data_IF_287538262589
#
_entry.id   IF_287538262589
#
_cell.length_a   1.000
_cell.length_b   1.000
_cell.length_c   1.000
_cell.angle_alpha   90.00
_cell.angle_beta   90.00
_cell.angle_gamma   90.00
#
_symmetry.space_group_name_H-M   'P 1'
#
loop_
_entity.id
_entity.type
_entity.pdbx_description
1 polymer ?
#
# COMPACT_ATOMS: atom_id res chain seq x y z
N UNK A 1 -30.56 3.33 11.60
CA UNK A 1 -29.47 2.70 10.80
C UNK A 1 -28.68 3.22 11.78
N UNK A 2 -27.68 2.34 11.73
CA UNK A 2 -25.86 2.20 12.47
C UNK A 2 -25.28 2.39 11.10
N UNK A 3 -24.03 3.59 11.11
CA UNK A 3 -22.91 3.63 10.13
C UNK A 3 -21.35 3.79 11.05
N UNK A 4 -20.75 2.78 10.81
CA UNK A 4 -19.02 3.04 11.51
C UNK A 4 -18.29 2.78 10.28
N UNK A 5 -17.16 3.57 10.38
CA UNK A 5 -16.16 3.37 9.66
C UNK A 5 -14.99 3.03 10.38
N UNK A 6 -13.97 2.14 9.68
CA UNK A 6 -13.01 1.11 10.67
C UNK A 6 -11.81 1.81 9.32
N UNK A 7 -10.80 2.38 10.07
CA UNK A 7 -9.70 2.76 9.00
C UNK A 7 -8.49 2.58 9.65
N UNK A 8 -7.47 1.94 8.42
CA UNK A 8 -6.29 1.35 8.72
C UNK A 8 -5.26 2.37 8.37
N UNK A 9 -4.57 2.91 9.23
CA UNK A 9 -3.72 3.88 9.45
C UNK A 9 -2.03 3.29 8.39
N UNK A 10 -2.02 2.04 8.85
CA UNK A 10 -0.72 1.24 7.64
C UNK A 10 -1.16 1.76 6.33
N UNK A 11 -1.99 1.79 5.96
CA UNK A 11 -3.11 1.17 4.83
C UNK A 11 -3.40 2.67 4.08
N UNK A 12 -4.09 3.20 4.75
CA UNK A 12 -4.54 4.53 4.64
C UNK A 12 -5.75 4.16 4.31
N UNK A 13 -6.32 3.36 4.65
CA UNK A 13 -7.41 2.17 4.16
C UNK A 13 -9.15 2.63 5.13
N UNK A 14 -9.56 2.70 4.60
CA UNK A 14 -10.95 2.84 4.88
C UNK A 14 -12.37 1.84 4.40
N UNK A 15 -13.26 1.25 6.03
CA UNK A 15 -13.75 -0.42 5.60
C UNK A 15 -14.84 0.75 6.58
N UNK A 16 -16.35 0.06 5.93
CA UNK A 16 -17.35 0.35 6.16
C UNK A 16 -18.12 -0.99 6.93
N UNK A 17 -18.96 -0.83 8.31
CA UNK A 17 -19.92 -1.57 8.53
C UNK A 17 -21.35 -1.00 8.78
N UNK A 18 -22.44 -1.39 8.49
CA UNK A 18 -23.55 -0.62 8.00
C UNK A 18 -24.93 -1.77 8.73
N UNK A 19 -25.56 -1.26 9.40
CA UNK A 19 -26.01 -1.97 10.60
C UNK A 19 -28.03 -1.62 10.47
N UNK A 20 -28.74 -2.39 10.01
CA UNK A 20 -30.33 -2.41 9.86
C UNK A 20 -30.92 -2.42 11.31
N UNK A 21 -30.59 -1.47 12.83
CA UNK A 21 -30.96 -1.37 14.10
C UNK A 21 -32.34 -2.27 14.36
N UNK A 22 -33.01 -2.07 13.66
CA UNK A 22 -34.47 -3.33 14.03
C UNK A 22 -34.29 -4.64 13.25
N UNK A 23 -33.86 -4.98 12.42
CA UNK A 23 -33.58 -6.66 12.08
C UNK A 23 -32.15 -6.90 12.44
N UNK A 24 -31.31 -6.66 13.15
CA UNK A 24 -29.92 -6.82 13.40
C UNK A 24 -29.12 -6.98 12.20
N UNK A 25 -29.51 -6.56 10.73
CA UNK A 25 -28.11 -7.34 9.60
C UNK A 25 -27.84 -6.32 8.99
N UNK A 26 -26.06 -6.47 9.11
CA UNK A 26 -25.42 -5.69 8.70
C UNK A 26 -24.64 -6.34 7.35
N UNK A 27 -24.16 -5.02 6.70
CA UNK A 27 -23.16 -5.24 5.36
C UNK A 27 -21.93 -4.38 5.83
N UNK A 28 -20.87 -5.34 5.39
CA UNK A 28 -19.56 -4.96 5.65
C UNK A 28 -18.72 -4.59 4.22
N UNK A 29 -18.60 -2.90 3.39
CA UNK A 29 -17.95 -3.14 2.42
C UNK A 29 -16.17 -2.82 3.08
N UNK A 30 -15.57 -3.38 1.58
CA UNK A 30 -13.82 -2.99 1.81
C UNK A 30 -13.13 -3.81 2.77
N UNK A 31 -13.71 -5.07 3.35
CA UNK A 31 -12.67 -5.22 4.51
C UNK A 31 -12.01 -5.73 4.50
N UNK A 32 -10.76 -5.64 5.02
CA UNK A 32 -9.18 -6.11 5.13
C UNK A 32 -9.15 -7.17 5.62
N UNK A 33 -7.88 -7.54 5.29
CA UNK A 33 -7.30 -8.90 5.77
C UNK A 33 -7.96 -9.49 7.19
N UNK A 34 -8.09 -8.99 8.65
CA UNK A 34 -8.04 -8.74 9.85
C UNK A 34 -9.65 -8.80 10.03
N UNK A 35 -10.83 -9.96 9.78
CA UNK A 35 -12.24 -9.82 10.36
C UNK A 35 -12.29 -9.83 11.12
N UNK A 36 -11.96 -10.00 12.13
CA UNK A 36 -12.09 -10.10 13.34
C UNK A 36 -12.99 -8.67 13.97
N UNK A 37 -12.42 -7.73 13.48
CA UNK A 37 -12.36 -6.29 13.93
C UNK A 37 -14.08 -6.23 13.09
N UNK A 38 -14.49 -6.57 11.97
CA UNK A 38 -15.87 -6.45 11.79
C UNK A 38 -16.78 -7.16 12.29
N UNK A 39 -16.60 -8.89 12.93
CA UNK A 39 -17.22 -9.75 13.63
C UNK A 39 -17.31 -8.75 14.94
N UNK A 40 -16.29 -8.55 15.52
CA UNK A 40 -16.39 -7.92 17.39
C UNK A 40 -17.49 -6.43 17.02
N UNK A 41 -16.92 -5.63 16.38
CA UNK A 41 -18.01 -4.22 15.93
C UNK A 41 -19.19 -4.79 15.56
N UNK A 42 -19.77 -5.68 15.12
CA UNK A 42 -21.23 -6.12 15.07
C UNK A 42 -21.88 -6.21 16.06
N UNK A 43 -20.55 -7.50 16.68
CA UNK A 43 -21.31 -8.15 18.33
C UNK A 43 -21.41 -7.13 19.37
N UNK A 44 -20.89 -6.02 19.45
CA UNK A 44 -20.40 -4.92 20.42
C UNK A 44 -22.20 -3.95 19.78
N UNK A 45 -22.74 -4.16 18.79
CA UNK A 45 -24.17 -3.34 18.35
C UNK A 45 -24.84 -4.37 18.33
N UNK A 46 -25.24 -5.64 18.73
CA UNK A 46 -26.30 -6.47 17.87
C UNK A 46 -26.53 -6.60 16.57
N UNK A 47 -25.73 -6.93 15.97
CA UNK A 47 -25.45 -6.56 14.55
C UNK A 47 -25.34 -8.40 14.45
N UNK A 48 -25.76 -8.59 13.53
CA UNK A 48 -24.87 -9.85 12.66
C UNK A 48 -24.49 -9.70 10.93
N UNK A 49 -23.29 -9.60 10.46
CA UNK A 49 -22.98 -9.67 9.25
C UNK A 49 -23.58 -10.67 8.36
N UNK A 50 -24.73 -10.41 7.20
CA UNK A 50 -25.36 -10.81 6.53
C UNK A 50 -24.73 -10.84 4.91
N UNK A 51 -24.26 -9.22 4.58
CA UNK A 51 -23.76 -9.07 3.21
C UNK A 51 -22.45 -8.52 4.00
N UNK A 52 -21.87 -9.14 2.22
CA UNK A 52 -20.04 -8.42 2.58
C UNK A 52 -20.21 -7.83 1.05
N UNK A 53 -19.50 -6.96 0.82
CA UNK A 53 -19.21 -6.20 -0.81
C UNK A 53 -17.70 -5.98 -1.01
N UNK A 54 -17.24 -5.50 -2.34
CA UNK A 54 -16.44 -4.85 -2.60
C UNK A 54 -16.30 -3.96 -4.08
N UNK A 55 -15.72 -2.68 -3.58
CA UNK A 55 -16.08 -1.88 -4.37
C UNK A 55 -15.46 -2.00 -5.43
N UNK A 56 -13.81 -2.61 -5.78
CA UNK A 56 -13.54 -2.98 -6.85
C UNK A 56 -12.64 -4.01 -6.39
N UNK A 57 -11.35 -4.41 -7.00
CA UNK A 57 -10.43 -5.89 -6.68
C UNK A 57 -9.07 -4.62 -6.33
N UNK A 58 -9.10 -4.97 -4.97
CA UNK A 58 -7.84 -3.71 -4.66
C UNK A 58 -6.85 -4.41 -4.80
N UNK A 59 -5.49 -3.07 -5.06
CA UNK A 59 -4.38 -3.23 -5.50
C UNK A 59 -3.60 -3.26 -4.51
N UNK A 60 -3.94 -2.70 -3.01
CA UNK A 60 -2.88 -2.15 -2.07
C UNK A 60 -2.84 -2.97 -0.62
N UNK A 61 -3.75 -3.92 -0.86
CA UNK A 61 -4.12 -4.70 0.33
C UNK A 61 -4.99 -5.91 0.11
N UNK A 62 -4.58 -7.21 0.74
CA UNK A 62 -5.90 -8.22 0.55
C UNK A 62 -6.75 -7.84 1.02
N UNK A 63 -7.53 -8.35 0.38
CA UNK A 63 -9.33 -8.26 0.81
C UNK A 63 -9.78 -9.46 1.39
N UNK A 64 -10.22 -9.19 2.84
CA UNK A 64 -10.77 -9.98 3.76
C UNK A 64 -12.15 -10.34 3.56
N UNK A 65 -13.20 -10.20 2.63
CA UNK A 65 -14.03 -10.30 1.84
C UNK A 65 -14.87 -11.73 1.62
N UNK A 66 -13.93 -12.64 1.08
CA UNK A 66 -13.91 -14.04 0.60
C UNK A 66 -14.11 -14.73 2.51
N UNK A 67 -13.09 -14.24 3.22
CA UNK A 67 -12.71 -14.40 4.67
C UNK A 67 -14.33 -14.71 5.25
N UNK A 68 -13.90 -13.05 5.46
CA UNK A 68 -15.78 -12.67 6.24
C UNK A 68 -16.85 -13.68 6.08
N UNK A 69 -17.22 -13.28 4.73
CA UNK A 69 -18.01 -14.02 4.42
C UNK A 69 -18.26 -15.51 4.80
N UNK A 70 -17.22 -16.49 4.26
CA UNK A 70 -17.46 -17.93 5.03
C UNK A 70 -17.17 -17.75 6.54
N UNK A 71 -16.22 -17.12 7.30
CA UNK A 71 -17.07 -17.14 8.85
C UNK A 71 -18.13 -16.94 9.38
N UNK A 72 -18.81 -15.98 8.59
CA UNK A 72 -20.23 -15.43 8.99
C UNK A 72 -21.32 -15.90 8.16
N UNK A 73 -21.10 -17.00 6.91
CA UNK A 73 -22.09 -17.31 6.28
C UNK A 73 -22.74 -15.87 5.65
N UNK A 74 -21.88 -15.09 5.46
CA UNK A 74 -22.89 -13.89 4.74
C UNK A 74 -22.79 -13.99 3.46
N UNK A 75 -23.97 -13.18 2.52
CA UNK A 75 -23.82 -13.05 0.98
C UNK A 75 -22.63 -12.27 0.68
N UNK A 76 -21.61 -12.83 -0.31
CA UNK A 76 -21.02 -12.03 -0.55
C UNK A 76 -21.34 -11.51 -2.04
N UNK A 77 -21.25 -10.22 -2.36
CA UNK A 77 -21.49 -9.46 -3.32
C UNK A 77 -20.27 -8.92 -4.36
N UNK A 78 -20.32 -9.00 -5.28
CA UNK A 78 -18.98 -8.64 -6.84
C UNK A 78 -19.72 -7.94 -7.61
N UNK A 79 -18.57 -7.31 -8.38
CA UNK A 79 -19.20 -6.70 -9.45
C UNK A 79 -18.43 -7.39 -10.69
N UNK A 80 -19.79 -7.70 -11.24
CA UNK A 80 -19.97 -7.96 -12.71
C UNK A 80 -19.13 -7.08 -14.06
N UNK A 81 -18.85 -6.19 -13.61
CA UNK A 81 -19.03 -5.15 -14.56
C UNK A 81 -17.36 -5.09 -15.60
N UNK A 82 -16.47 -5.23 -14.80
CA UNK A 82 -15.19 -5.06 -15.84
C UNK A 82 -15.28 -6.41 -17.13
N UNK A 83 -14.32 -6.22 -17.78
CA UNK A 83 -13.98 -7.52 -18.68
C UNK A 83 -13.45 -8.35 -18.42
N UNK A 84 -13.57 -9.70 -18.84
CA UNK A 84 -12.96 -11.13 -18.61
C UNK A 84 -11.75 -11.44 -17.70
N UNK A 85 -10.75 -10.35 -17.62
CA UNK A 85 -9.20 -9.92 -17.48
C UNK A 85 -9.62 -9.22 -15.90
N UNK A 86 -10.96 -8.99 -15.90
CA UNK A 86 -10.64 -8.24 -14.55
C UNK A 86 -12.31 -8.43 -13.73
N UNK A 87 -13.11 -9.89 -13.82
CA UNK A 87 -13.71 -10.94 -13.35
C UNK A 87 -12.53 -11.34 -11.96
N UNK A 88 -13.58 -11.96 -10.85
CA UNK A 88 -13.45 -12.37 -9.68
C UNK A 88 -13.33 -13.67 -9.86
N UNK A 89 -12.25 -14.60 -10.18
CA UNK A 89 -12.65 -16.04 -10.16
C UNK A 89 -12.85 -16.76 -9.39
N UNK A 90 -12.96 -16.93 -8.30
CA UNK A 90 -13.28 -17.30 -7.09
C UNK A 90 -14.71 -17.04 -7.07
N UNK A 91 -15.45 -16.16 -7.53
CA UNK A 91 -17.23 -16.27 -7.19
C UNK A 91 -18.14 -17.20 -7.61
N UNK A 92 -17.78 -17.60 -8.16
CA UNK A 92 -18.23 -19.04 -8.20
C UNK A 92 -18.94 -19.97 -7.68
N UNK A 93 -16.76 -20.61 -6.71
CA UNK A 93 -17.05 -20.83 -6.06
C UNK A 93 -17.61 -20.41 -4.80
N UNK A 94 -17.02 -19.12 -4.50
CA UNK A 94 -17.80 -18.24 -3.04
C UNK A 94 -19.27 -18.05 -3.40
N UNK A 95 -19.99 -18.55 -3.75
CA UNK A 95 -21.46 -18.53 -4.33
C UNK A 95 -21.72 -17.08 -4.41
N UNK A 96 -20.62 -16.22 -4.69
CA UNK A 96 -21.47 -15.03 -4.84
C UNK A 96 -22.07 -14.35 -5.83
N UNK A 97 -23.42 -13.29 -5.37
CA UNK A 97 -24.11 -12.61 -6.12
C UNK A 97 -23.40 -11.74 -7.20
N UNK A 98 -23.17 -11.73 -8.28
CA UNK A 98 -22.61 -11.04 -9.57
C UNK A 98 -23.39 -9.91 -9.61
N UNK A 99 -22.91 -8.55 -9.45
CA UNK A 99 -23.56 -7.06 -9.58
C UNK A 99 -23.33 -6.69 -10.99
N UNK A 100 -24.34 -5.92 -11.49
CA UNK A 100 -24.29 -5.04 -12.55
C UNK A 100 -25.00 -3.56 -12.43
N UNK A 101 -24.84 -2.74 -13.36
CA UNK A 101 -25.14 -1.21 -13.49
C UNK A 101 -26.41 -1.34 -12.79
N UNK A 102 -27.29 -0.46 -11.47
CA UNK A 102 -28.46 -0.04 -11.04
C UNK A 102 -29.03 -1.86 -10.28
N UNK A 103 -28.41 -2.77 -9.87
CA UNK A 103 -28.56 -3.57 -9.66
C UNK A 103 -29.18 -2.85 -7.86
N UNK A 104 -29.84 -3.93 -7.23
CA UNK A 104 -30.07 -3.26 -5.40
C UNK A 104 -30.60 -4.54 -4.89
N UNK A 105 -29.94 -4.29 -4.06
CA UNK A 105 -30.35 -5.39 -2.74
C UNK A 105 -30.17 -4.56 -1.41
N UNK A 106 -30.98 -5.60 -0.30
CA UNK A 106 -30.84 -5.04 0.95
C UNK A 106 -30.71 -5.46 1.68
N UNK A 107 -30.28 -5.08 3.01
CA UNK A 107 -30.09 -5.64 4.45
C UNK A 107 -30.76 -4.78 5.68
N UNK A 108 -31.61 -5.49 6.00
CA UNK A 108 -33.00 -4.96 6.16
C UNK A 108 -33.74 -3.88 5.80
N UNK A 109 -33.38 -2.82 6.67
CA UNK A 109 -34.05 -1.67 6.38
C UNK A 109 -32.89 -1.03 5.39
N UNK A 110 -31.88 -1.16 5.20
CA UNK A 110 -31.00 -0.03 4.25
C UNK A 110 -31.05 -0.70 2.39
N UNK A 111 -31.32 0.21 1.77
CA UNK A 111 -31.08 -0.53 0.38
C UNK A 111 -30.02 0.04 -0.14
N UNK A 112 -29.26 -0.76 -0.78
CA UNK A 112 -28.02 -0.22 -2.13
C UNK A 112 -28.06 -0.22 -3.12
N UNK A 113 -28.00 0.60 -3.97
CA UNK A 113 -27.76 0.83 -5.42
C UNK A 113 -26.68 0.07 -5.90
N UNK A 114 -26.27 -0.37 -7.01
CA UNK A 114 -24.85 -0.47 -7.62
C UNK A 114 -24.86 0.36 -8.32
N UNK A 115 -23.84 1.09 -8.45
CA UNK A 115 -23.26 2.24 -9.49
C UNK A 115 -22.10 1.83 -10.41
N UNK A 116 -21.90 1.71 -11.57
CA UNK A 116 -21.03 1.47 -12.27
C UNK A 116 -19.87 2.48 -12.46
N UNK A 117 -18.98 2.68 -11.40
CA UNK A 117 -18.12 3.91 -12.03
C UNK A 117 -16.62 4.03 -11.87
N UNK A 118 -16.43 2.98 -13.57
CA UNK A 118 -14.92 2.30 -13.56
C UNK A 118 -14.06 3.44 -14.22
N UNK A 119 -13.03 3.56 -13.78
CA UNK A 119 -11.91 4.75 -13.87
C UNK A 119 -10.44 4.00 -13.05
N UNK A 120 -10.60 4.16 -11.97
CA UNK A 120 -9.74 3.63 -10.96
C UNK A 120 -9.04 1.69 -11.64
N UNK A 121 -10.15 1.51 -11.87
CA UNK A 121 -10.40 -0.13 -12.20
C UNK A 121 -11.83 0.02 -13.41
N UNK A 122 -11.42 -1.08 -14.49
CA UNK A 122 -12.59 -1.39 -15.24
C UNK A 122 -13.76 -1.89 -14.28
N UNK A 123 -13.94 -2.79 -13.79
CA UNK A 123 -14.92 -3.44 -12.41
C UNK A 123 -15.75 -2.10 -11.40
N UNK A 124 -15.20 -1.29 -11.19
CA UNK A 124 -15.11 -0.37 -9.77
C UNK A 124 -16.60 -0.26 -10.03
N UNK A 125 -17.35 -0.47 -8.91
CA UNK A 125 -18.53 0.03 -8.30
C UNK A 125 -18.42 0.91 -7.26
N UNK A 126 -19.47 2.00 -7.03
CA UNK A 126 -20.10 2.53 -6.24
C UNK A 126 -21.09 2.08 -5.48
N UNK A 127 -21.79 2.68 -4.49
CA UNK A 127 -22.70 2.05 -3.59
C UNK A 127 -23.09 2.96 -2.78
N UNK A 128 -25.14 3.65 -3.65
CA UNK A 128 -25.36 4.43 -3.28
C UNK A 128 -26.94 4.08 -1.69
N UNK A 129 -26.81 4.17 -0.59
CA UNK A 129 -27.32 4.02 0.08
C UNK A 129 -28.49 4.87 0.11
N UNK A 130 -29.53 3.98 0.76
CA UNK A 130 -30.64 4.52 1.29
C UNK A 130 -31.36 4.11 2.65
N UNK A 131 -31.49 4.80 4.00
CA UNK A 131 -32.31 4.05 4.88
C UNK A 131 -34.13 4.62 4.84
N UNK A 132 -34.22 3.16 4.33
CA UNK A 132 -36.17 3.36 3.66
C UNK A 132 -36.58 3.37 4.64
N UNK A 133 -36.38 2.89 6.01
CA UNK A 133 -36.89 3.31 7.50
C UNK A 133 -37.31 5.12 7.81
N UNK A 134 -36.17 5.80 7.21
CA UNK A 134 -36.75 7.05 7.37
C UNK A 134 -36.11 8.16 6.22
N UNK A 135 -36.02 7.44 4.93
CA UNK A 135 -36.32 8.32 3.65
C UNK A 135 -36.29 7.29 2.62
N UNK A 136 -36.88 8.31 1.78
CA UNK A 136 -36.98 7.45 0.31
C UNK A 136 -36.05 8.11 -0.91
N UNK A 137 -35.61 9.05 0.09
CA UNK A 137 -34.21 9.60 -1.04
C UNK A 137 -32.84 9.42 -0.73
N UNK A 138 -31.96 8.73 -1.57
CA UNK A 138 -31.00 8.29 -0.93
C UNK A 138 -29.37 9.41 0.41
N UNK A 139 -28.79 8.27 1.26
CA UNK A 139 -28.26 9.27 1.68
C UNK A 139 -26.57 9.54 2.11
N UNK A 140 -26.12 8.78 0.90
CA UNK A 140 -24.92 8.70 0.26
C UNK A 140 -24.29 7.64 -0.55
N UNK A 141 -22.80 7.68 -0.41
CA UNK A 141 -22.62 7.26 -1.69
C UNK A 141 -21.07 6.63 -1.10
N UNK A 142 -20.80 5.17 -1.07
CA UNK A 142 -19.73 4.37 -0.82
C UNK A 142 -18.63 4.69 -2.33
N UNK A 143 -17.83 5.60 -2.55
CA UNK A 143 -16.81 5.63 -3.36
C UNK A 143 -15.65 4.90 -3.80
N UNK A 144 -15.75 4.15 -2.41
CA UNK A 144 -14.26 2.90 -3.16
C UNK A 144 -13.35 4.38 -3.42
N UNK A 145 -12.55 3.64 -4.20
CA UNK A 145 -11.10 4.13 -4.86
C UNK A 145 -11.63 5.54 -6.23
N UNK A 146 -13.29 5.32 -6.51
CA UNK A 146 -13.45 6.69 -7.83
C UNK A 146 -13.05 7.77 -7.14
N UNK A 147 -13.71 7.99 -5.79
CA UNK A 147 -13.87 9.75 -5.52
C UNK A 147 -13.18 9.51 -3.78
N UNK A 148 -12.26 10.23 -3.74
CA UNK A 148 -11.72 11.18 -2.81
C UNK A 148 -11.88 11.98 -2.00
N UNK A 149 -11.70 12.48 -0.94
CA UNK A 149 -12.08 13.98 -0.36
C UNK A 149 -10.70 14.27 -0.88
N UNK A 150 -11.16 15.84 -2.04
CA UNK A 150 -10.27 16.22 -2.82
C UNK A 150 -9.99 15.76 -3.99
N UNK A 151 -9.94 14.60 -4.34
CA UNK A 151 -8.96 13.83 -5.15
C UNK A 151 -9.71 12.71 -5.67
N UNK A 152 -9.22 11.97 -7.28
CA UNK A 152 -9.76 11.17 -7.69
C UNK A 152 -9.25 10.08 -7.81
N UNK A 153 -9.06 8.14 -7.65
CA UNK A 153 -8.59 7.59 -8.32
C UNK A 153 -7.90 7.47 -9.43
N UNK A 154 -6.63 7.01 -9.40
CA UNK A 154 -5.63 7.17 -10.56
C UNK A 154 -5.73 6.01 -11.17
N UNK A 155 -5.97 5.92 -12.54
CA UNK A 155 -5.96 5.22 -13.46
C UNK A 155 -4.97 4.57 -14.38
N UNK A 156 -3.77 4.38 -13.77
CA UNK A 156 -2.42 4.25 -14.13
C UNK A 156 -1.99 3.07 -13.95
N UNK A 157 -2.46 1.96 -12.81
CA UNK A 157 -2.00 1.36 -12.20
C UNK A 157 -2.32 -0.27 -12.72
N UNK A 158 -3.26 -0.44 -13.48
CA UNK A 158 -2.94 -1.79 -14.56
C UNK A 158 -1.93 -1.54 -15.43
N UNK A 159 -1.57 -0.31 -16.17
CA UNK A 159 -0.45 0.12 -16.69
C UNK A 159 1.09 -0.17 -15.91
N UNK A 160 1.17 0.98 -15.45
CA UNK A 160 2.30 0.54 -14.82
C UNK A 160 2.73 -0.56 -13.57
N UNK A 161 2.26 -1.26 -12.85
CA UNK A 161 1.86 -2.45 -12.06
C UNK A 161 1.82 -3.23 -12.88
N UNK A 162 0.72 -3.23 -13.53
CA UNK A 162 0.27 -4.82 -14.08
C UNK A 162 0.65 -4.95 -15.64
N UNK A 163 1.61 -4.20 -16.22
CA UNK A 163 1.91 -4.00 -17.29
C UNK A 163 1.31 -4.07 -18.43
N UNK A 164 -0.08 -3.54 -18.38
CA UNK A 164 -0.93 -3.69 -19.85
C UNK A 164 -0.65 -2.40 -20.24
N UNK A 165 0.11 -2.13 -21.25
CA UNK A 165 0.28 -0.62 -21.81
C UNK A 165 -1.22 -0.19 -22.61
N UNK A 166 -1.50 0.91 -22.36
CA UNK A 166 -2.13 1.76 -23.31
C UNK A 166 -3.57 1.54 -22.53
N UNK A 167 -3.60 1.76 -21.06
CA UNK A 167 -4.59 1.43 -20.31
C UNK A 167 -5.02 2.34 -19.47
N UNK A 168 -4.01 3.38 -19.26
CA UNK A 168 -3.83 4.43 -18.64
C UNK A 168 -5.06 5.64 -18.70
N UNK A 169 -4.88 5.67 -20.27
CA UNK A 169 -5.38 6.86 -20.79
C UNK A 169 -6.87 6.39 -21.18
N UNK A 170 -7.42 5.25 -21.38
CA UNK A 170 -8.31 4.50 -21.16
C UNK A 170 -9.18 4.53 -19.90
N UNK A 171 -8.34 4.23 -18.85
CA UNK A 171 -9.18 4.27 -17.56
C UNK A 171 -9.23 5.76 -17.37
N UNK A 172 -8.30 6.75 -17.58
CA UNK A 172 -8.59 8.15 -17.62
C UNK A 172 -9.54 8.66 -18.05
N UNK A 173 -10.34 8.37 -19.35
CA UNK A 173 -11.37 8.84 -20.13
C UNK A 173 -12.65 8.00 -19.43
N UNK A 174 -12.93 6.70 -18.56
CA UNK A 174 -13.77 6.29 -18.12
C UNK A 174 -13.99 6.78 -16.78
N UNK A 175 -12.66 7.68 -16.04
CA UNK A 175 -13.03 7.94 -14.87
C UNK A 175 -13.42 9.55 -15.63
N UNK A 176 -13.39 10.34 -16.17
CA UNK A 176 -14.43 11.69 -16.76
C UNK A 176 -15.69 11.11 -16.85
N UNK A 177 -15.88 10.34 -17.40
CA UNK A 177 -17.76 9.51 -17.81
C UNK A 177 -18.03 9.26 -16.66
N UNK A 178 -17.44 8.88 -15.37
CA UNK A 178 -17.96 8.04 -14.39
C UNK A 178 -18.32 9.37 -13.64
N UNK A 179 -17.32 10.45 -13.46
CA UNK A 179 -17.59 11.81 -12.54
C UNK A 179 -18.99 12.66 -13.41
N UNK A 180 -19.04 12.54 -14.76
CA UNK A 180 -20.28 13.25 -15.75
C UNK A 180 -21.55 12.17 -15.25
N UNK A 181 -21.51 11.00 -14.82
CA UNK A 181 -22.80 9.90 -14.17
C UNK A 181 -22.95 10.40 -12.98
N UNK A 182 -22.32 10.74 -12.02
CA UNK A 182 -22.88 10.79 -10.72
C UNK A 182 -22.81 12.69 -10.57
N UNK A 183 -22.55 14.02 -11.13
CA UNK A 183 -22.64 14.98 -11.71
C UNK A 183 -24.30 15.42 -10.88
N UNK A 184 -24.85 14.92 -11.69
CA UNK A 184 -26.80 15.26 -11.71
C UNK A 184 -26.80 15.21 -9.96
N UNK A 185 -26.50 13.88 -9.27
CA UNK A 185 -27.37 13.37 -8.21
C UNK A 185 -26.76 14.34 -6.87
N UNK A 186 -27.76 14.60 -5.95
CA UNK A 186 -28.41 15.21 -4.94
C UNK A 186 -26.91 16.25 -4.53
N UNK A 187 -26.51 16.99 -4.19
CA UNK A 187 -25.38 18.19 -3.27
C UNK A 187 -25.28 17.64 -1.86
N UNK A 188 -26.05 17.07 -1.29
CA UNK A 188 -26.34 16.39 -0.05
C UNK A 188 -25.89 14.95 0.83
N UNK A 189 -26.00 14.15 -0.65
CA UNK A 189 -25.24 12.87 -0.72
C UNK A 189 -23.65 13.22 0.39
N UNK A 190 -23.69 12.03 1.43
CA UNK A 190 -22.52 11.95 1.79
C UNK A 190 -21.36 11.05 0.83
N UNK A 191 -19.74 11.61 1.13
CA UNK A 191 -19.16 10.70 0.48
C UNK A 191 -17.95 9.90 1.43
N UNK A 192 -18.27 8.55 0.80
CA UNK A 192 -17.31 7.42 1.93
C UNK A 192 -16.26 6.80 1.01
N UNK A 193 -15.28 7.06 0.98
CA UNK A 193 -13.86 6.60 -0.12
C UNK A 193 -13.44 5.32 1.04
N UNK A 194 -12.76 4.54 -0.15
CA UNK A 194 -12.20 3.39 0.21
C UNK A 194 -10.82 4.02 0.82
N UNK A 195 -9.89 4.94 0.70
CA UNK A 195 -8.99 5.54 1.34
C UNK A 195 -8.86 7.07 1.49
N UNK A 196 -7.64 7.09 2.31
CA UNK A 196 -7.81 8.78 2.76
C UNK A 196 -6.21 9.43 2.75
N UNK A 197 -5.69 10.64 3.31
CA UNK A 197 -4.48 10.47 3.63
C UNK A 197 -3.54 9.92 3.85
N UNK A 198 -2.30 10.05 2.72
CA UNK A 198 -1.21 8.63 2.92
C UNK A 198 -1.35 7.86 1.61
N UNK A 199 -3.08 7.53 1.61
CA UNK A 199 -2.65 6.09 0.72
C UNK A 199 -1.85 6.73 -1.22
N UNK A 200 -1.68 5.95 -1.05
CA UNK A 200 -0.48 5.27 -3.12
C UNK A 200 -1.68 5.02 -3.86
N UNK A 201 -3.22 5.36 -3.79
CA UNK A 201 -4.15 5.16 -4.92
C UNK A 201 -4.51 6.29 -5.07
N UNK A 202 -4.24 7.29 -4.65
CA UNK A 202 -4.23 8.84 -5.45
C UNK A 202 -3.55 9.67 -5.01
N UNK A 203 -3.34 11.15 -5.29
CA UNK A 203 -2.43 12.14 -5.65
C UNK A 203 -2.23 12.96 -4.27
N UNK A 204 -3.77 13.48 -3.35
CA UNK A 204 -3.24 14.18 -2.64
C UNK A 204 -4.35 13.77 -2.12
N UNK A 205 -4.75 12.95 -1.26
CA UNK A 205 -6.08 12.83 -0.66
C UNK A 205 -6.16 13.97 1.06
N UNK A 206 -7.49 14.06 1.19
CA UNK A 206 -7.94 14.82 2.18
C UNK A 206 -7.18 14.15 3.35
N UNK A 207 -7.06 15.03 4.07
CA UNK A 207 -6.79 14.49 5.68
C UNK A 207 -8.29 14.10 6.51
N UNK A 208 -9.11 14.81 5.65
CA UNK A 208 -10.28 14.79 6.31
C UNK A 208 -11.39 13.35 5.86
N UNK A 209 -11.92 12.51 6.50
CA UNK A 209 -12.58 11.00 6.52
C UNK A 209 -13.77 11.03 5.23
N UNK A 210 -14.45 11.83 5.51
CA UNK A 210 -15.62 11.81 4.56
C UNK A 210 -15.66 13.56 4.05
N UNK A 211 -17.03 13.47 2.90
CA UNK A 211 -17.24 14.69 2.57
C UNK A 211 -18.54 14.61 2.08
N UNK A 212 -19.21 15.70 1.19
CA UNK A 212 -20.40 15.67 0.59
C UNK A 212 -20.09 15.95 -0.86
N UNK A 213 -20.67 15.44 -1.73
CA UNK A 213 -21.02 15.46 -3.25
C UNK A 213 -21.09 17.06 -3.41
N UNK A 214 -21.70 17.79 -2.98
CA UNK A 214 -21.90 19.19 -3.34
C UNK A 214 -20.93 19.80 -2.96
N UNK A 215 -19.56 19.95 -2.24
CA UNK A 215 -18.80 19.89 -1.69
C UNK A 215 -17.44 19.53 -2.64
N UNK A 216 -17.47 18.36 -3.10
CA UNK A 216 -16.15 18.22 -4.12
C UNK A 216 -16.60 18.93 -5.60
N UNK A 217 -18.22 18.93 -5.85
CA UNK A 217 -18.38 19.26 -6.94
C UNK A 217 -17.96 20.72 -7.04
N UNK A 218 -17.85 21.52 -6.28
CA UNK A 218 -17.41 23.05 -5.95
C UNK A 218 -15.85 23.21 -5.73
N UNK A 219 -14.88 21.97 -5.24
CA UNK A 219 -13.49 22.13 -4.80
C UNK A 219 -12.61 21.01 -5.01
N UNK A 220 -13.22 19.81 -5.64
CA UNK A 220 -12.45 18.83 -5.71
C UNK A 220 -11.84 19.57 -7.65
N UNK A 221 -10.45 19.08 -7.56
CA UNK A 221 -10.10 20.01 -9.06
C UNK A 221 -10.29 19.03 -10.33
N UNK A 222 -10.76 17.78 -9.76
CA UNK A 222 -11.65 16.92 -11.06
C UNK A 222 -12.73 16.87 -11.40
N UNK A 223 -13.64 18.16 -10.55
CA UNK A 223 -15.21 18.16 -10.99
C UNK A 223 -14.98 19.63 -11.54
N UNK A 224 -13.56 20.37 -11.80
CA UNK A 224 -13.47 22.04 -12.04
C UNK A 224 -13.14 21.72 -13.65
N UNK A 225 -12.53 20.88 -14.53
CA UNK A 225 -12.11 19.96 -15.79
C UNK A 225 -13.81 20.09 -16.48
N UNK A 226 -13.44 20.74 -17.57
CA UNK A 226 -14.85 20.03 -18.49
C UNK A 226 -14.38 19.65 -19.85
N UNK A 227 -13.48 19.56 -19.93
CA UNK A 227 -12.89 19.02 -21.60
C UNK A 227 -11.96 17.36 -21.17
N UNK A 228 -12.25 16.34 -21.60
CA UNK A 228 -11.95 15.27 -20.89
C UNK A 228 -10.35 14.95 -21.33
N UNK A 229 -9.85 16.02 -22.69
CA UNK A 229 -8.46 15.56 -22.24
C UNK A 229 -7.52 16.06 -22.21
N UNK A 230 -8.05 17.23 -21.73
CA UNK A 230 -7.24 17.82 -20.15
C UNK A 230 -7.15 17.78 -18.91
N UNK A 231 -8.66 16.15 -18.74
CA UNK A 231 -9.03 15.80 -17.41
C UNK A 231 -7.65 14.71 -17.69
N UNK A 232 -7.58 13.88 -18.51
CA UNK A 232 -6.17 13.04 -18.85
C UNK A 232 -5.26 13.49 -18.79
N UNK A 233 -4.50 14.17 -19.15
CA UNK A 233 -3.58 15.32 -18.99
C UNK A 233 -3.32 15.31 -17.88
N UNK A 234 -3.97 15.51 -16.60
CA UNK A 234 -4.01 16.65 -15.49
C UNK A 234 -4.01 15.28 -14.44
N UNK A 235 -5.16 14.18 -14.53
CA UNK A 235 -5.15 12.94 -13.85
C UNK A 235 -3.83 12.27 -14.33
N UNK A 236 -3.01 11.91 -15.40
CA UNK A 236 -1.92 11.33 -15.20
C UNK A 236 -0.55 11.74 -15.01
N UNK A 237 -0.77 13.29 -14.30
CA UNK A 237 0.46 14.21 -14.32
C UNK A 237 0.70 14.01 -12.73
N UNK A 238 2.02 13.86 -12.18
CA UNK A 238 2.68 13.46 -10.99
C UNK A 238 1.90 12.53 -9.89
N UNK A 239 1.88 11.31 -10.87
CA UNK A 239 0.88 10.39 -9.74
C UNK A 239 2.60 9.49 -9.26
N UNK A 240 2.65 9.33 -8.22
CA UNK A 240 3.55 7.76 -7.55
C UNK A 240 3.56 7.20 -8.36
N UNK A 241 5.07 6.87 -8.34
CA UNK A 241 5.37 5.21 -8.92
C UNK A 241 4.90 3.95 -7.95
N UNK A 242 3.81 3.10 -8.41
CA UNK A 242 3.42 2.06 -7.95
C UNK A 242 4.30 1.44 -7.14
N UNK A 243 3.87 0.57 -5.98
CA UNK A 243 5.01 -0.36 -5.54
C UNK A 243 4.47 -1.73 -6.54
N UNK A 244 6.11 -2.53 -6.89
CA UNK A 244 5.71 -3.98 -7.26
C UNK A 244 4.31 -4.73 -7.16
N UNK A 245 4.16 -4.78 -5.69
CA UNK A 245 3.07 -5.60 -5.12
C UNK A 245 1.45 -5.42 -5.49
N UNK A 246 1.70 -4.11 -5.46
CA UNK A 246 -0.03 -3.45 -6.22
C UNK A 246 -0.24 -5.18 -7.30
N UNK A 247 0.83 -4.92 -8.46
CA UNK A 247 0.35 -6.18 -9.29
C UNK A 247 -0.25 -7.68 -8.84
N UNK A 248 0.91 -8.56 -7.25
CA UNK A 248 0.40 -8.76 -6.69
C UNK A 248 -1.11 -9.06 -5.65
N UNK A 249 -1.38 -7.99 -5.58
CA UNK A 249 -2.75 -7.64 -4.72
C UNK A 249 -3.30 -7.63 -5.30
N UNK A 250 -3.86 -7.52 -6.80
CA UNK A 250 -4.65 -7.04 -8.15
C UNK A 250 -4.96 -9.05 -8.60
N UNK A 251 -3.74 -9.54 -8.19
CA UNK A 251 -3.58 -11.40 -8.40
C UNK A 251 -4.57 -12.29 -7.33
N UNK A 252 -4.03 -11.34 -6.25
CA UNK A 252 -4.54 -12.44 -4.73
C UNK A 252 -6.01 -12.00 -4.69
N UNK A 253 -6.82 -11.03 -4.69
CA UNK A 253 -7.70 -10.72 -4.80
C UNK A 253 -8.42 -10.89 -5.88
N UNK A 254 -8.27 -10.85 -7.42
CA UNK A 254 -8.32 -11.55 -8.29
C UNK A 254 -9.13 -13.05 -8.41
N UNK A 255 -8.24 -13.59 -8.18
CA UNK A 255 -7.95 -15.50 -7.73
C UNK A 255 -8.62 -15.48 -7.06
N UNK A 256 -9.12 -15.16 -5.86
CA UNK A 256 -9.80 -15.22 -4.16
C UNK A 256 -8.39 -15.44 -3.27
N UNK A 257 -8.41 -14.50 -2.49
CA UNK A 257 -7.18 -15.02 -0.96
C UNK A 257 -7.36 -15.95 -0.65
N UNK A 258 -6.40 -16.66 0.23
CA UNK A 258 -6.03 -17.71 0.60
C UNK A 258 -6.92 -17.62 2.05
N UNK A 259 -7.15 -18.77 2.41
CA UNK A 259 -8.32 -18.47 4.07
C UNK A 259 -6.64 -18.59 5.24
N UNK A 260 -6.74 -17.69 5.89
CA UNK A 260 -5.44 -17.51 6.78
C UNK A 260 -6.16 -18.51 8.00
N UNK A 261 -7.37 -18.51 8.61
CA UNK A 261 -7.67 -18.64 9.61
C UNK A 261 -6.75 -18.23 11.13
N UNK A 262 -6.36 -18.58 11.82
CA UNK A 262 -5.27 -18.29 12.96
C UNK A 262 -3.94 -18.14 12.35
N UNK A 263 -4.01 -16.97 12.36
CA UNK A 263 -2.59 -17.00 12.68
C UNK A 263 -1.40 -17.55 13.49
N UNK A 264 -0.74 -18.54 13.48
CA UNK A 264 -0.12 -19.07 13.82
C UNK A 264 1.70 -18.63 14.20
N UNK A 265 2.27 -18.32 15.07
CA UNK A 265 3.79 -17.64 15.17
C UNK A 265 4.90 -18.87 13.99
N UNK A 266 5.44 -18.14 13.47
CA UNK A 266 6.31 -19.44 12.81
C UNK A 266 7.26 -20.37 13.53
N UNK A 267 8.37 -20.82 13.21
CA UNK A 267 9.26 -21.29 13.84
C UNK A 267 10.06 -20.82 14.03
N UNK A 268 11.06 -20.49 15.56
CA UNK A 268 12.17 -20.11 15.62
C UNK A 268 12.91 -21.01 15.37
N UNK A 269 14.18 -20.47 14.21
CA UNK A 269 15.25 -20.76 13.76
C UNK A 269 16.80 -20.63 14.68
N UNK A 270 17.67 -22.10 14.38
CA UNK A 270 19.09 -21.71 15.23
C UNK A 270 19.99 -20.98 14.24
N UNK A 271 21.04 -20.65 14.65
CA UNK A 271 21.81 -20.32 14.30
C UNK A 271 22.68 -21.24 13.11
N UNK A 272 22.68 -22.21 12.74
CA UNK A 272 22.93 -22.94 11.72
C UNK A 272 22.43 -23.36 10.26
N UNK A 273 21.06 -23.38 11.27
CA UNK A 273 19.99 -23.29 9.89
C UNK A 273 19.80 -21.99 9.62
N UNK A 274 20.06 -20.56 9.81
CA UNK A 274 19.97 -19.39 9.39
C UNK A 274 21.39 -19.21 8.20
N UNK A 275 22.95 -19.96 8.62
CA UNK A 275 23.95 -20.05 7.91
C UNK A 275 23.52 -20.67 6.40
N UNK A 276 22.92 -22.00 6.78
CA UNK A 276 22.63 -22.96 5.21
C UNK A 276 20.95 -21.54 4.43
N UNK A 277 20.21 -21.08 5.15
CA UNK A 277 19.26 -20.21 4.89
C UNK A 277 20.23 -19.00 4.14
N UNK A 278 21.05 -18.45 4.56
CA UNK A 278 21.59 -17.39 4.28
C UNK A 278 22.70 -18.31 2.88
N UNK A 279 22.88 -19.20 2.93
CA UNK A 279 24.10 -19.68 1.52
C UNK A 279 22.69 -20.36 0.55
N UNK A 280 21.65 -20.52 0.92
CA UNK A 280 20.66 -20.59 -0.21
C UNK A 280 20.06 -19.62 -0.23
N UNK A 281 20.27 -18.10 -0.48
CA UNK A 281 20.24 -16.95 -1.09
C UNK A 281 18.65 -16.47 -0.26
N UNK A 282 18.42 -17.20 0.85
CA UNK A 282 17.28 -16.85 1.89
C UNK A 282 17.03 -15.59 2.28
N UNK A 283 16.06 -14.53 1.94
CA UNK A 283 16.01 -13.63 2.25
C UNK A 283 16.22 -13.14 3.63
N UNK A 284 16.42 -12.49 4.67
CA UNK A 284 16.25 -12.24 6.19
C UNK A 284 16.18 -11.04 6.45
N UNK A 285 15.64 -10.50 7.21
CA UNK A 285 15.13 -9.49 7.58
C UNK A 285 15.50 -8.60 8.84
N UNK A 286 16.60 -7.84 9.07
CA UNK A 286 16.54 -7.08 10.22
C UNK A 286 15.48 -6.58 10.98
N UNK A 287 14.99 -6.76 11.72
CA UNK A 287 13.66 -5.51 12.15
C UNK A 287 13.86 -4.22 12.75
N UNK A 288 15.48 -4.49 13.43
CA UNK A 288 15.87 -3.72 14.54
C UNK A 288 15.65 -2.33 13.85
N UNK A 289 15.99 -0.87 14.97
CA UNK A 289 16.22 0.19 14.40
C UNK A 289 17.64 0.49 13.63
N UNK A 290 17.71 1.26 12.51
CA UNK A 290 18.49 1.50 11.50
C UNK A 290 20.00 1.88 12.25
N UNK A 291 19.82 2.11 13.32
CA UNK A 291 21.70 2.51 14.04
C UNK A 291 21.70 1.47 15.03
N UNK A 292 20.67 0.81 15.22
CA UNK A 292 21.29 -0.91 16.12
C UNK A 292 21.57 -1.90 14.65
N UNK A 293 21.25 -2.03 13.74
CA UNK A 293 21.52 -2.36 12.36
C UNK A 293 22.97 -1.82 11.99
N UNK A 294 23.08 -0.43 12.66
CA UNK A 294 24.33 0.33 11.82
C UNK A 294 25.62 -0.37 12.26
N UNK A 295 25.69 -0.36 13.56
CA UNK A 295 26.53 -0.71 14.41
C UNK A 295 27.27 -2.16 14.47
N UNK A 296 26.78 -2.97 14.20
CA UNK A 296 26.35 -4.80 14.09
C UNK A 296 25.17 -5.45 13.30
N UNK A 297 25.41 -6.13 12.46
CA UNK A 297 24.34 -6.93 11.87
C UNK A 297 24.97 -8.32 11.29
N UNK A 298 24.12 -9.28 10.97
CA UNK A 298 24.47 -10.42 10.17
C UNK A 298 24.78 -10.32 8.77
N UNK A 299 25.84 -10.80 7.94
CA UNK A 299 26.55 -10.58 6.56
C UNK A 299 25.11 -10.89 5.85
N UNK A 300 24.87 -10.20 4.86
CA UNK A 300 23.41 -10.81 3.99
C UNK A 300 22.29 -10.32 4.13
N UNK A 301 22.08 -10.19 5.70
CA UNK A 301 20.48 -9.35 5.98
C UNK A 301 20.33 -8.78 5.49
N UNK A 302 19.00 -7.83 5.49
CA UNK A 302 18.74 -6.67 5.21
C UNK A 302 17.59 -5.31 6.39
N UNK A 303 17.88 -4.60 6.27
CA UNK A 303 17.29 -4.19 7.19
C UNK A 303 16.02 -3.34 6.89
N UNK A 304 14.65 -3.68 7.37
CA UNK A 304 13.36 -2.99 7.25
C UNK A 304 12.46 -2.73 8.88
N UNK A 305 12.73 -2.03 9.79
CA UNK A 305 12.47 -1.61 10.86
C UNK A 305 10.99 -1.89 11.19
N UNK A 306 10.59 -2.29 12.15
CA UNK A 306 9.70 -2.68 12.29
C UNK A 306 8.54 -1.36 12.82
N UNK A 307 8.80 -0.45 11.93
CA UNK A 307 7.90 1.20 12.63
C UNK A 307 6.90 1.16 11.38
N UNK A 308 5.81 2.54 11.44
CA UNK A 308 4.71 2.61 10.75
C UNK A 308 5.40 3.18 9.25
N UNK A 309 6.28 2.54 8.36
CA UNK A 309 7.10 2.41 6.84
C UNK A 309 6.93 0.58 6.62
N UNK A 310 7.06 -0.17 8.10
CA UNK A 310 7.73 -1.38 8.05
C UNK A 310 6.72 -1.96 6.56
N UNK A 311 5.47 -2.34 6.82
CA UNK A 311 3.97 -2.77 5.53
C UNK A 311 4.55 -2.03 4.29
N UNK A 312 4.92 -0.70 4.09
CA UNK A 312 5.64 -0.09 2.61
C UNK A 312 6.33 -0.79 1.99
N UNK A 313 7.53 -0.81 2.72
CA UNK A 313 8.86 -0.93 2.22
C UNK A 313 9.37 -3.05 2.26
N UNK A 314 8.07 -3.58 3.08
CA UNK A 314 8.22 -5.08 2.76
C UNK A 314 7.39 -5.49 1.77
N UNK A 315 6.85 -4.71 1.45
CA UNK A 315 5.77 -4.93 0.13
C UNK A 315 6.63 -4.59 -0.94
N UNK A 316 7.37 -3.65 -1.13
CA UNK A 316 8.39 -3.46 -1.99
C UNK A 316 9.32 -4.53 -2.31
N UNK A 317 10.24 -4.99 -1.37
CA UNK A 317 11.41 -5.56 -0.69
C UNK A 317 11.56 -6.94 -0.77
N UNK A 318 10.58 -7.78 -0.11
CA UNK A 318 9.85 -8.81 0.23
C UNK A 318 9.84 -9.72 -1.00
N UNK A 319 9.96 -10.94 -1.06
CA UNK A 319 9.77 -12.29 -2.00
C UNK A 319 8.25 -12.49 -1.59
N UNK A 320 7.10 -12.19 -3.01
CA UNK A 320 5.68 -13.12 -2.57
C UNK A 320 5.92 -14.48 -2.93
N UNK A 321 6.83 -15.10 -4.05
CA UNK A 321 6.64 -16.23 -4.49
C UNK A 321 7.35 -17.32 -3.69
N UNK A 322 8.40 -17.12 -2.12
CA UNK A 322 8.93 -17.91 -2.09
C UNK A 322 9.44 -17.06 -0.49
N UNK A 323 9.90 -18.07 0.75
CA UNK A 323 9.70 -17.94 2.04
C UNK A 323 10.86 -16.85 2.23
N UNK A 324 10.75 -15.92 3.16
CA UNK A 324 12.14 -15.48 4.08
C UNK A 324 12.27 -15.53 5.20
N UNK A 325 12.80 -15.02 6.42
CA UNK A 325 12.97 -14.50 7.77
C UNK A 325 12.94 -13.83 8.21
N UNK A 326 12.44 -13.32 9.79
CA UNK A 326 12.18 -12.52 10.20
C UNK A 326 13.63 -12.35 11.21
N UNK A 327 14.56 -11.60 11.78
CA UNK A 327 15.34 -11.45 12.99
C UNK A 327 14.12 -10.15 13.90
N UNK A 328 13.47 -10.20 14.86
CA UNK A 328 12.64 -9.67 15.91
C UNK A 328 12.15 -10.84 16.84
N UNK A 329 11.95 -10.19 17.75
CA UNK A 329 11.52 -11.09 18.94
C UNK A 329 10.28 -12.04 19.04
N UNK A 330 9.35 -12.98 19.34
CA UNK A 330 8.25 -13.34 19.33
C UNK A 330 6.89 -12.71 19.05
N UNK A 331 7.02 -11.26 19.79
CA UNK A 331 5.76 -10.28 19.95
C UNK A 331 5.99 -9.35 18.94
N UNK A 332 7.50 -9.22 18.39
CA UNK A 332 7.40 -8.10 16.95
C UNK A 332 7.25 -9.39 15.91
N UNK A 333 7.69 -10.39 16.03
CA UNK A 333 7.47 -11.65 14.88
C UNK A 333 5.72 -11.68 14.46
N UNK A 334 4.72 -11.63 15.65
CA UNK A 334 3.66 -11.88 15.58
C UNK A 334 2.71 -10.54 15.34
N UNK A 335 3.81 -9.40 15.62
CA UNK A 335 2.72 -7.66 14.95
C UNK A 335 2.99 -7.86 13.14
N UNK A 336 4.60 -8.15 12.92
CA UNK A 336 4.88 -8.39 11.70
C UNK A 336 4.41 -9.35 10.82
N UNK A 337 3.79 -10.47 10.93
CA UNK A 337 3.17 -11.27 10.36
C UNK A 337 1.35 -11.44 10.04
N UNK A 338 0.91 -9.87 11.62
CA UNK A 338 -0.36 -9.59 11.80
C UNK A 338 -0.21 -8.44 10.10
N UNK A 339 0.97 -7.67 10.30
CA UNK A 339 0.99 -6.50 9.68
C UNK A 339 1.46 -6.91 7.72
N UNK A 340 2.35 -7.91 7.38
CA UNK A 340 2.35 -8.61 6.24
C UNK A 340 1.57 -9.53 5.90
N UNK A 341 0.37 -10.14 6.71
CA UNK A 341 -0.87 -10.55 5.90
C UNK A 341 -1.83 -9.52 5.57
N UNK A 342 -1.88 -8.29 6.10
CA UNK A 342 -2.71 -7.09 5.13
C UNK A 342 -2.24 -6.59 3.47
N UNK A 343 -0.92 -6.99 3.20
CA UNK A 343 -0.58 -7.19 2.35
C UNK A 343 -0.05 -8.51 1.01
N UNK A 344 -0.71 -9.38 1.98
CA UNK A 344 -0.17 -10.89 0.93
C UNK A 344 1.27 -11.80 1.52
N UNK A 345 1.76 -10.66 1.88
CA UNK A 345 3.35 -11.05 2.24
C UNK A 345 3.11 -12.86 3.36
N UNK A 346 2.19 -13.88 3.35
CA UNK A 346 2.43 -14.95 4.27
C UNK A 346 3.33 -15.41 4.10
N UNK A 347 4.17 -15.98 3.88
CA UNK A 347 5.33 -16.96 3.44
C UNK A 347 6.52 -16.78 4.11
N UNK A 348 5.98 -16.45 5.80
CA UNK A 348 7.73 -16.12 6.71
C UNK A 348 7.75 -17.58 6.86
N UNK A 349 8.87 -18.48 6.88
CA UNK A 349 9.64 -19.61 7.03
C UNK A 349 9.56 -19.89 9.09
N UNK A 350 10.36 -18.26 9.46
CA UNK A 350 10.86 -18.79 10.52
C UNK A 350 11.15 -17.56 11.08
N UNK A 351 11.92 -17.81 12.36
CA UNK A 351 12.74 -16.02 12.88
C UNK A 351 13.64 -16.66 13.44
N UNK A 352 14.55 -15.27 13.93
CA UNK A 352 15.47 -15.22 14.74
C UNK A 352 15.51 -14.14 15.74
N UNK A 353 15.75 -14.72 17.03
CA UNK A 353 15.24 -13.29 18.69
C UNK A 353 16.18 -12.33 18.31
N UNK A 354 16.27 -11.23 18.51
CA UNK A 354 17.01 -10.11 18.37
C UNK A 354 18.60 -10.76 19.10
N UNK A 355 18.92 -11.69 20.23
CA UNK A 355 19.82 -11.99 20.85
C UNK A 355 20.65 -12.98 20.02
N UNK A 356 20.19 -13.30 18.91
CA UNK A 356 20.79 -14.31 18.00
C UNK A 356 22.33 -13.64 17.00
N UNK A 357 21.91 -12.31 17.15
CA UNK A 357 23.02 -11.10 16.76
C UNK A 357 24.23 -11.57 17.56
N UNK A 358 24.36 -11.54 19.16
CA UNK A 358 25.29 -11.77 19.82
C UNK A 358 25.69 -13.38 20.16
N UNK A 359 24.83 -13.68 19.56
CA UNK A 359 25.06 -15.64 19.60
C UNK A 359 25.82 -15.85 18.19
N UNK A 360 25.53 -15.27 17.29
CA UNK A 360 26.34 -15.01 16.20
C UNK A 360 28.01 -14.70 16.14
N UNK A 361 28.09 -13.66 16.55
CA UNK A 361 30.08 -13.06 17.25
C UNK A 361 30.06 -14.00 18.22
N UNK A 362 29.58 -14.44 19.03
CA UNK A 362 30.17 -14.93 20.20
C UNK A 362 30.38 -16.58 19.75
N UNK A 363 30.27 -17.16 18.71
CA UNK A 363 29.97 -18.06 17.43
C UNK A 363 31.69 -17.91 17.09
N UNK A 364 32.19 -16.77 16.85
CA UNK A 364 33.23 -16.42 16.05
C UNK A 364 32.95 -15.97 14.12
N UNK A 365 32.00 -15.74 14.60
CA UNK A 365 31.38 -15.30 13.45
C UNK A 365 31.74 -13.48 13.14
N UNK A 366 31.87 -13.00 11.72
CA UNK A 366 31.96 -11.49 12.30
C UNK A 366 30.77 -10.74 11.82
N UNK A 367 30.34 -9.57 12.73
CA UNK A 367 29.26 -9.19 12.16
C UNK A 367 29.54 -7.67 11.16
N UNK A 368 28.66 -7.26 10.23
CA UNK A 368 29.07 -5.95 9.37
C UNK A 368 28.31 -5.30 9.87
N UNK A 369 28.54 -3.83 9.29
CA UNK A 369 28.41 -2.49 10.14
C UNK A 369 28.24 -1.82 8.71
N UNK A 370 27.37 -0.62 8.94
CA UNK A 370 27.01 0.43 8.29
C UNK A 370 27.89 1.68 8.59
N UNK A 371 28.58 2.27 7.20
CA UNK A 371 28.79 3.55 7.58
C UNK A 371 28.17 4.74 7.44
N UNK A 372 28.54 5.38 8.21
CA UNK A 372 27.59 6.74 8.35
C UNK A 372 28.12 8.26 8.30
N UNK A 373 27.77 9.35 7.72
CA UNK A 373 28.11 9.99 6.93
C UNK A 373 27.27 11.36 7.18
N UNK A 374 27.63 12.77 7.67
CA UNK A 374 27.07 13.66 7.77
C UNK A 374 27.18 14.62 6.90
N UNK A 375 26.14 15.55 6.45
CA UNK A 375 26.25 16.36 5.59
C UNK A 375 27.82 17.60 5.01
N UNK A 376 27.74 17.68 6.20
CA UNK A 376 28.88 18.45 6.33
C UNK A 376 30.47 18.17 5.77
N UNK A 377 30.75 16.79 6.11
CA UNK A 377 31.44 15.97 6.31
C UNK A 377 31.27 15.48 4.29
N UNK A 378 30.22 15.11 4.33
CA UNK A 378 30.14 14.77 2.31
C UNK A 378 30.44 16.01 1.76
N UNK A 379 29.75 17.37 2.29
CA UNK A 379 30.08 18.14 1.23
C UNK A 379 31.74 18.31 1.13
N UNK A 380 32.36 18.24 2.11
CA UNK A 380 34.06 18.41 2.31
C UNK A 380 34.42 17.42 1.27
N UNK A 381 34.10 16.03 1.34
CA UNK A 381 34.79 15.15 0.58
C UNK A 381 33.99 15.36 -0.93
N UNK A 382 33.18 15.62 -1.52
CA UNK A 382 32.88 16.03 -2.72
C UNK A 382 33.67 16.69 -2.95
N UNK A 383 34.28 17.71 -2.84
CA UNK A 383 34.97 18.76 -3.45
C UNK A 383 36.93 17.82 -3.56
N UNK A 384 37.19 16.87 -3.28
CA UNK A 384 38.23 15.87 -2.81
C UNK A 384 38.66 14.33 -3.20
N UNK A 385 37.48 14.18 -3.14
CA UNK A 385 37.29 12.74 -4.29
C UNK A 385 36.04 12.72 -5.23
N UNK A 386 36.28 11.44 -5.65
CA UNK A 386 35.20 10.75 -6.83
C UNK A 386 34.49 9.68 -6.17
N UNK A 387 33.05 10.55 -5.60
CA UNK A 387 31.98 9.72 -4.61
C UNK A 387 31.15 9.56 -5.68
N UNK A 388 30.38 8.77 -5.70
CA UNK A 388 28.88 8.39 -6.30
C UNK A 388 28.13 8.67 -5.04
N UNK A 389 27.05 9.68 -5.72
CA UNK A 389 26.49 9.94 -5.06
C UNK A 389 24.61 9.38 -5.46
N UNK A 390 23.91 8.85 -4.47
CA UNK A 390 23.32 8.01 -4.96
C UNK A 390 21.78 8.42 -4.25
N UNK A 391 20.89 9.00 -5.13
CA UNK A 391 19.52 9.54 -4.74
C UNK A 391 18.26 8.44 -4.41
N UNK A 392 17.79 7.71 -3.50
CA UNK A 392 17.12 6.70 -3.21
C UNK A 392 15.17 7.28 -2.91
N UNK A 393 14.86 8.38 -3.36
CA UNK A 393 13.50 9.23 -3.65
C UNK A 393 13.03 8.79 -4.71
N UNK A 394 11.70 8.93 -4.88
CA UNK A 394 11.38 8.93 -6.06
C UNK A 394 11.27 9.85 -6.79
N UNK A 395 10.54 9.61 -7.93
CA UNK A 395 11.56 10.24 -9.54
C UNK A 395 10.68 11.93 -9.38
N UNK A 396 9.88 11.93 -8.87
CA UNK A 396 8.83 13.57 -8.56
C UNK A 396 9.41 14.08 -7.90
N UNK A 397 10.44 13.61 -6.43
CA UNK A 397 11.58 14.02 -5.47
C UNK A 397 12.46 14.29 -6.01
N UNK A 398 12.76 13.74 -6.64
CA UNK A 398 14.42 14.50 -7.83
C UNK A 398 14.00 15.50 -8.25
N UNK A 399 13.25 15.04 -9.02
CA UNK A 399 12.92 16.79 -10.25
C UNK A 399 12.30 17.25 -9.25
N UNK A 400 11.98 17.80 -8.24
CA UNK A 400 11.96 18.90 -7.37
C UNK A 400 12.91 19.66 -6.94
N UNK A 401 13.71 18.56 -6.78
CA UNK A 401 15.22 19.31 -6.33
C UNK A 401 16.07 18.19 -5.85
N UNK A 402 17.55 18.19 -6.38
CA UNK A 402 18.20 17.36 -5.98
C UNK A 402 19.73 17.73 -5.57
N UNK A 403 20.55 16.87 -5.33
CA UNK A 403 22.27 17.24 -5.02
C UNK A 403 22.81 16.92 -6.34
N UNK A 404 23.03 18.26 -6.65
CA UNK A 404 24.18 18.20 -7.89
C UNK A 404 24.85 16.71 -8.42
N UNK A 405 25.27 16.38 -9.68
CA UNK A 405 25.68 15.01 -9.90
C UNK A 405 25.12 13.30 -9.18
N UNK A 406 24.19 13.74 -8.28
CA UNK A 406 23.66 12.33 -8.18
C UNK A 406 22.16 11.57 -8.76
N UNK A 407 22.62 10.27 -9.04
CA UNK A 407 22.19 9.73 -9.48
C UNK A 407 20.75 8.87 -8.90
N UNK A 408 19.53 9.27 -9.41
CA UNK A 408 18.32 8.78 -8.76
C UNK A 408 18.12 7.04 -9.41
N UNK A 409 18.00 6.38 -8.00
CA UNK A 409 17.42 5.24 -8.10
C UNK A 409 16.86 4.93 -7.18
N UNK A 410 15.69 5.22 -7.20
CA UNK A 410 14.32 4.88 -6.34
C UNK A 410 14.40 3.63 -5.85
N UNK A 411 14.38 3.74 -3.94
CA UNK A 411 14.40 2.66 -3.48
C UNK A 411 13.54 1.40 -3.05
N UNK A 412 12.64 1.29 -4.06
CA UNK A 412 11.81 0.06 -4.43
C UNK A 412 12.44 -0.62 -6.15
N UNK A 413 13.39 0.27 -6.32
CA UNK A 413 13.48 -0.03 -7.36
C UNK A 413 15.55 -0.61 -7.95
N UNK A 414 15.81 -0.33 -6.28
CA UNK A 414 17.50 -0.63 -6.25
C UNK A 414 18.01 -1.80 -6.65
N UNK A 415 17.36 -2.89 -6.05
CA UNK A 415 17.91 -4.23 -6.25
C UNK A 415 18.21 -4.54 -7.83
N UNK A 416 17.51 -3.91 -8.62
CA UNK A 416 16.82 -4.29 -10.27
C UNK A 416 18.08 -3.64 -10.79
N UNK A 417 18.35 -2.42 -10.42
CA UNK A 417 19.13 -1.42 -10.63
C UNK A 417 21.06 -1.37 -10.47
N UNK A 418 21.37 -2.74 -9.84
CA UNK A 418 22.62 -2.82 -8.97
C UNK A 418 23.52 -2.55 -9.57
N UNK A 419 23.33 -3.00 -11.01
CA UNK A 419 24.74 -3.16 -12.35
C UNK A 419 24.74 -1.24 -12.70
N UNK A 420 24.18 -1.08 -12.48
CA UNK A 420 23.79 0.54 -12.78
C UNK A 420 24.95 1.56 -11.68
N UNK A 421 25.15 0.53 -10.13
CA UNK A 421 25.98 1.10 -9.50
C UNK A 421 27.62 0.95 -9.53
N UNK A 422 28.75 1.80 -9.49
CA UNK A 422 29.87 1.62 -10.06
C UNK A 422 30.48 0.70 -8.34
N UNK A 423 31.17 -0.01 -8.70
CA UNK A 423 32.07 -0.23 -7.16
C UNK A 423 33.15 -0.16 -7.06
N UNK A 424 34.14 0.65 -7.84
CA UNK A 424 35.42 1.35 -8.05
C UNK A 424 35.72 2.73 -7.22
N UNK A 425 34.44 2.89 -6.17
CA UNK A 425 34.57 4.29 -5.79
C UNK A 425 33.02 3.91 -4.64
N UNK A 426 33.46 4.92 -3.26
CA UNK A 426 32.70 5.23 -2.09
C UNK A 426 31.12 5.33 -3.01
N UNK A 427 30.34 5.28 -2.30
CA UNK A 427 28.84 5.41 -2.75
C UNK A 427 27.73 5.72 -1.41
N UNK A 428 27.63 7.01 -1.60
CA UNK A 428 27.18 7.90 -0.20
C UNK A 428 25.53 8.17 -0.93
N UNK A 429 24.41 7.18 -0.15
CA UNK A 429 23.60 6.87 -0.88
C UNK A 429 22.09 8.29 0.83
N UNK A 430 21.45 8.68 -0.13
CA UNK A 430 20.78 9.74 0.67
C UNK A 430 19.23 9.42 0.23
N UNK A 431 18.27 9.82 1.21
CA UNK A 431 17.03 10.50 1.03
C UNK A 431 16.48 11.54 1.48
N UNK A 432 15.02 11.57 1.42
CA UNK A 432 14.87 13.39 2.07
C UNK A 432 15.39 12.73 3.76
N UNK A 433 15.00 12.20 4.49
CA UNK A 433 15.25 12.35 5.74
C UNK A 433 16.38 11.16 6.40
N UNK A 434 16.34 10.56 6.08
CA UNK A 434 17.45 9.19 6.42
C UNK A 434 16.88 7.38 6.55
N UNK A 435 15.83 7.51 6.22
CA UNK A 435 14.83 6.50 6.97
C UNK A 435 15.16 4.81 5.59
N UNK A 436 14.56 6.07 4.00
CA UNK A 436 15.01 5.27 3.13
C UNK A 436 16.33 4.96 2.65
N UNK A 437 17.08 5.68 3.13
CA UNK A 437 18.74 5.40 2.60
C UNK A 437 19.55 4.55 3.18
N UNK A 438 18.70 4.31 4.71
CA UNK A 438 19.34 3.39 5.89
C UNK A 438 18.92 1.78 5.23
N UNK A 439 17.47 1.46 4.58
CA UNK A 439 17.46 0.44 3.81
C UNK A 439 18.38 0.29 2.69
N UNK A 440 18.37 1.61 2.13
CA UNK A 440 19.37 1.25 0.55
C UNK A 440 20.48 0.54 0.86
N UNK A 441 21.63 1.56 2.20
CA UNK A 441 22.60 0.57 2.33
C UNK A 441 22.84 -0.68 2.98
N UNK A 442 21.78 -1.13 3.53
CA UNK A 442 21.26 -2.54 4.01
C UNK A 442 21.08 -3.56 2.67
N UNK A 443 20.66 -3.02 1.62
CA UNK A 443 20.48 -4.20 0.29
C UNK A 443 21.72 -3.68 0.01
N UNK A 444 22.74 -2.95 -0.15
CA UNK A 444 23.83 -3.08 -0.78
C UNK A 444 24.98 -3.45 -0.53
N UNK A 445 24.76 -3.34 0.80
CA UNK A 445 25.55 -4.11 1.48
C UNK A 445 25.63 -5.77 1.28
N UNK A 446 23.74 -6.16 1.48
CA UNK A 446 23.78 -7.21 1.17
C UNK A 446 24.14 -7.99 -0.13
N UNK A 447 24.36 -6.93 -0.90
CA UNK A 447 24.89 -7.35 -2.70
C UNK A 447 26.17 -7.05 -2.68
N UNK A 448 27.35 -6.64 -2.10
CA UNK A 448 28.52 -6.79 -1.54
C UNK A 448 29.14 -5.65 -1.88
N UNK A 449 28.47 -4.39 -1.85
CA UNK A 449 28.56 -3.15 -2.05
C UNK A 449 29.53 -2.26 -1.02
N UNK A 450 30.38 -2.99 -0.30
CA UNK A 450 31.12 -2.87 1.12
C UNK A 450 31.74 -1.23 1.15
N UNK A 451 31.68 -0.39 0.14
CA UNK A 451 31.57 0.87 0.52
C UNK A 451 30.84 1.82 0.46
N UNK A 452 29.65 1.58 0.57
CA UNK A 452 28.14 2.25 0.86
C UNK A 452 28.13 2.90 1.63
N UNK A 453 27.82 4.43 2.34
CA UNK A 453 27.99 4.95 3.49
C UNK A 453 26.28 5.52 3.32
N UNK A 454 25.75 5.66 4.34
CA UNK A 454 24.30 5.95 4.36
C UNK A 454 24.44 7.49 5.02
N UNK A 455 24.20 8.59 4.70
CA UNK A 455 24.20 10.03 4.70
C UNK A 455 22.88 10.28 5.72
N UNK A 456 23.32 10.79 6.75
CA UNK A 456 22.29 11.04 7.95
C UNK A 456 21.94 11.94 7.79
N UNK A 457 20.06 12.23 8.26
CA UNK A 457 18.96 13.45 7.93
C UNK A 457 18.81 13.53 6.31
N UNK A 458 19.57 13.04 4.99
CA UNK A 458 19.64 13.10 3.89
C UNK A 458 19.33 14.66 3.50
N UNK A 459 18.65 14.96 2.28
CA UNK A 459 18.27 16.05 1.32
C UNK A 459 18.15 16.75 2.27
N UNK A 460 17.45 17.11 2.98
CA UNK A 460 16.26 18.39 3.91
C UNK A 460 17.53 18.54 5.16
N UNK A 461 18.30 18.14 5.58
CA UNK A 461 19.78 18.56 5.99
C UNK A 461 20.64 18.93 5.10
N UNK A 462 20.64 18.84 3.69
CA UNK A 462 21.68 19.16 2.72
C UNK A 462 21.28 20.64 2.52
N UNK A 463 19.85 21.00 2.36
CA UNK A 463 19.06 21.89 1.96
C UNK A 463 19.56 23.31 3.18
N UNK A 464 19.07 22.45 4.43
CA UNK A 464 19.34 23.13 5.85
C UNK A 464 20.27 23.94 6.30
N UNK A 465 21.55 23.14 5.58
CA UNK A 465 22.83 24.02 5.48
C UNK A 465 23.07 24.96 4.57
N UNK A 466 22.04 24.93 3.26
CA UNK A 466 22.27 26.38 2.36
C UNK A 466 23.20 25.68 1.43
N UNK A 467 23.23 24.26 0.77
CA UNK A 467 24.24 23.73 0.27
C UNK A 467 23.48 24.09 -1.12
N UNK A 468 23.81 23.56 -2.49
CA UNK A 468 23.87 23.80 -3.66
C UNK A 468 22.51 22.60 -4.03
N UNK A 469 21.56 22.60 -5.36
CA UNK A 469 20.57 22.13 -5.55
C UNK A 469 20.19 22.22 -6.68
N UNK A 470 20.44 21.21 -6.97
CA UNK A 470 19.49 21.16 -8.90
C UNK A 470 18.29 21.04 -8.95
N UNK A 471 17.34 21.23 -10.06
CA UNK A 471 16.37 21.14 -10.63
C UNK A 471 16.15 20.81 -11.64
N UNK A 472 15.21 19.67 -12.08
CA UNK A 472 14.88 19.20 -13.78
C UNK A 472 13.72 20.27 -14.24
N UNK A 473 14.44 21.24 -15.17
CA UNK A 473 13.56 21.98 -15.66
C UNK A 473 12.43 21.16 -16.16
N UNK A 474 11.47 21.00 -15.79
CA UNK A 474 10.20 19.77 -16.25
C UNK A 474 9.58 20.62 -17.79
#
# INVERSE_FOLDING_TARGET
MILRTLYDESLAQASYLIGCSATGEALVIDPNRHIDQYIQLAQSKDLRITAVTETHIHADFVSGARELAQNTGAQLYLSDMGPVEWKYTYAEEAGAILLHDGDIFKVGNILLQALHTPGHTPEHVSFLLTDTATADEPMGLFTGDFLFVGDVGRPDLLERAAGLTGTMEVGARMLFHSLQKIRHLPDYLQIWPGHGAGSACGRTLGAVSQSTLGYERRWNWAFSIKNEDEFVKEVLAGQPEPPFYFAEMKRINKVGPALIGTLTLPLQETLDQVKVRLMEGVRIVDTRHADEYAVGHIPGTINIPLNGSFITWAGWLLPYDRPFLLIADAAEVAQAQRSLSLIGLEHIAGYLPIDAINKWEASGNSLERIQTMDVATLRQRLQQEHIQLLDVRGASEYAAGHIEGSKNIPLGYLERHLQEILTDRTIAVHCQAGTRSAIAVSILAAHGFKQSIDILKGFAAWQKAGNPVEKNTL
#
